data_IF_091963913247
#
_entry.id   IF_091963913247
#
_cell.length_a   1.000
_cell.length_b   1.000
_cell.length_c   1.000
_cell.angle_alpha   90.00
_cell.angle_beta   90.00
_cell.angle_gamma   90.00
#
_symmetry.space_group_name_H-M   'P 1'
#
loop_
_entity.id
_entity.type
_entity.pdbx_description
1 polymer ?
#
# COMPACT_ATOMS: atom_id res chain seq x y z
N UNK A 1 25.29 -10.24 -16.26
CA UNK A 1 24.67 -10.47 -14.73
C UNK A 1 23.08 -10.71 -15.31
N UNK A 2 23.15 -12.17 -15.91
CA UNK A 2 22.56 -12.91 -15.80
C UNK A 2 20.81 -12.84 -15.37
N UNK A 3 19.87 -11.84 -16.38
CA UNK A 3 18.44 -11.80 -15.62
C UNK A 3 17.97 -12.90 -15.10
N UNK A 4 18.10 -14.09 -15.63
CA UNK A 4 17.63 -15.72 -15.63
C UNK A 4 18.17 -16.01 -13.97
N UNK A 5 19.12 -15.20 -13.37
CA UNK A 5 19.59 -15.87 -12.40
C UNK A 5 18.78 -14.96 -10.83
N UNK A 6 18.53 -13.76 -11.56
CA UNK A 6 17.83 -13.04 -10.67
C UNK A 6 16.41 -13.16 -9.85
N UNK A 7 15.68 -13.82 -11.81
CA UNK A 7 14.06 -14.69 -11.28
C UNK A 7 14.39 -15.75 -10.83
N UNK A 8 15.29 -16.65 -10.97
CA UNK A 8 15.49 -17.88 -10.29
C UNK A 8 15.71 -17.76 -9.04
N UNK A 9 15.99 -16.85 -8.25
CA UNK A 9 16.33 -16.16 -6.87
C UNK A 9 15.53 -15.81 -5.95
N UNK A 10 14.64 -14.95 -7.39
CA UNK A 10 13.44 -14.25 -6.72
C UNK A 10 12.23 -15.23 -6.43
N UNK A 11 12.05 -16.30 -7.54
CA UNK A 11 11.17 -17.76 -7.28
C UNK A 11 11.89 -18.39 -5.58
N UNK A 12 13.16 -18.87 -5.72
CA UNK A 12 13.46 -19.54 -4.89
C UNK A 12 12.65 -18.68 -3.14
N UNK A 13 13.20 -17.59 -3.58
CA UNK A 13 13.15 -16.45 -1.96
C UNK A 13 11.36 -16.55 -1.55
N UNK A 14 10.75 -16.75 -2.60
CA UNK A 14 9.30 -16.55 -2.68
C UNK A 14 8.68 -17.92 -2.25
N UNK A 15 9.30 -19.09 -2.42
CA UNK A 15 9.22 -20.31 -2.56
C UNK A 15 9.98 -20.43 -0.46
N UNK A 16 10.89 -20.04 -0.03
CA UNK A 16 10.88 -20.18 1.39
C UNK A 16 10.17 -19.13 1.84
N UNK A 17 9.54 -18.34 1.49
CA UNK A 17 8.80 -17.54 2.19
C UNK A 17 7.04 -18.41 2.94
N UNK A 18 6.42 -18.55 1.99
CA UNK A 18 5.56 -19.62 1.83
C UNK A 18 5.83 -20.75 2.43
N UNK A 19 6.70 -21.54 2.83
CA UNK A 19 6.96 -22.64 4.19
C UNK A 19 7.16 -21.54 5.02
N UNK A 20 8.01 -20.54 5.55
CA UNK A 20 8.12 -20.16 6.64
C UNK A 20 6.26 -19.47 7.06
N UNK A 21 5.65 -18.77 6.24
CA UNK A 21 4.71 -18.62 6.72
C UNK A 21 3.23 -19.64 7.03
N UNK A 22 3.49 -20.62 6.11
CA UNK A 22 3.01 -21.74 6.46
C UNK A 22 3.09 -22.41 7.94
N UNK A 23 4.29 -22.26 8.14
CA UNK A 23 4.72 -22.77 9.72
C UNK A 23 3.91 -21.99 10.74
N UNK A 24 4.58 -20.64 10.66
CA UNK A 24 4.07 -19.67 11.55
C UNK A 24 2.26 -19.27 11.80
N UNK A 25 1.52 -19.65 10.62
CA UNK A 25 0.34 -20.01 10.80
C UNK A 25 -0.32 -20.99 11.33
N UNK A 26 0.59 -22.14 11.46
CA UNK A 26 0.01 -23.40 12.63
C UNK A 26 0.34 -22.95 14.38
N UNK A 27 0.97 -22.34 14.31
CA UNK A 27 2.08 -21.84 15.93
C UNK A 27 0.96 -21.08 16.55
N UNK A 28 0.41 -19.87 15.84
CA UNK A 28 0.57 -18.73 16.85
C UNK A 28 -1.30 -18.11 16.00
N UNK A 29 -2.49 -17.85 16.91
CA UNK A 29 -3.66 -17.31 17.07
C UNK A 29 -3.73 -16.50 17.97
N UNK A 30 -2.42 -15.69 18.03
CA UNK A 30 -2.07 -14.63 19.18
C UNK A 30 -1.55 -13.60 18.56
N UNK A 31 -2.31 -12.10 19.09
CA UNK A 31 -2.49 -10.52 18.41
C UNK A 31 -0.36 -10.24 18.73
N UNK A 32 -0.19 -9.31 17.39
CA UNK A 32 1.15 -8.55 17.39
C UNK A 32 0.66 -7.60 17.43
N UNK A 33 0.72 -7.02 18.86
CA UNK A 33 1.03 -5.47 19.19
C UNK A 33 1.69 -4.63 18.51
N UNK A 34 1.99 -3.81 17.70
CA UNK A 34 2.86 -2.91 17.00
C UNK A 34 2.80 -1.62 17.59
N UNK A 35 3.97 -1.01 18.58
CA UNK A 35 3.68 0.15 19.03
C UNK A 35 4.08 1.32 17.82
N UNK A 36 3.09 1.87 17.60
CA UNK A 36 3.28 3.45 16.99
C UNK A 36 3.79 4.80 17.54
N UNK A 37 4.55 5.35 16.49
CA UNK A 37 5.54 6.59 16.85
C UNK A 37 4.35 7.33 16.14
N UNK A 38 3.68 8.04 17.06
CA UNK A 38 2.63 9.14 16.70
C UNK A 38 3.55 10.76 16.20
N UNK A 39 3.87 11.27 15.39
CA UNK A 39 3.82 12.61 15.04
C UNK A 39 2.82 13.33 15.39
N UNK A 40 2.31 14.10 16.70
CA UNK A 40 1.11 14.72 16.65
C UNK A 40 1.12 15.91 16.31
N UNK A 41 -0.65 16.22 15.39
CA UNK A 41 -1.07 17.24 14.84
C UNK A 41 -2.49 16.71 15.32
N UNK A 42 -3.65 16.84 16.35
CA UNK A 42 -5.04 16.71 16.47
C UNK A 42 -6.13 16.39 15.30
N UNK A 43 -6.46 15.49 14.64
CA UNK A 43 -8.06 15.12 14.50
C UNK A 43 -7.87 13.86 15.60
N UNK A 44 -8.63 13.85 16.69
CA UNK A 44 -9.35 12.52 17.05
C UNK A 44 -10.27 12.01 16.49
N UNK A 45 -9.96 10.92 15.86
CA UNK A 45 -10.60 9.82 14.91
C UNK A 45 -10.39 8.76 15.74
N UNK A 46 -11.56 8.15 16.73
CA UNK A 46 -11.76 7.25 18.44
C UNK A 46 -11.91 5.95 17.45
N UNK A 47 -10.73 5.09 16.74
CA UNK A 47 -10.41 4.03 16.71
C UNK A 47 -8.98 3.53 16.43
N UNK A 48 -8.53 2.62 16.84
CA UNK A 48 -6.89 2.06 16.96
C UNK A 48 -7.01 1.24 15.19
N UNK A 49 -7.84 1.66 14.88
CA UNK A 49 -8.07 0.88 13.21
C UNK A 49 -6.43 1.45 12.39
N UNK A 50 -5.58 0.18 12.06
CA UNK A 50 -4.73 0.19 10.99
C UNK A 50 -5.12 2.03 9.98
N UNK A 51 -4.41 2.69 10.38
CA UNK A 51 -4.53 3.85 9.21
C UNK A 51 -3.39 3.08 7.89
N UNK A 52 -4.05 3.07 6.63
CA UNK A 52 -3.00 2.91 5.72
C UNK A 52 -1.60 3.47 5.69
N UNK A 53 -1.02 2.49 5.30
CA UNK A 53 0.31 3.19 4.92
C UNK A 53 0.82 3.68 3.57
N UNK A 54 1.13 4.62 3.16
CA UNK A 54 0.91 5.39 2.33
C UNK A 54 2.17 6.39 1.94
N UNK A 55 2.61 6.15 0.70
CA UNK A 55 4.37 6.91 -0.02
C UNK A 55 3.52 7.46 -1.17
N UNK A 56 4.60 8.34 -1.28
CA UNK A 56 4.16 9.32 -2.13
C UNK A 56 5.70 9.87 -2.86
N UNK A 57 5.71 9.73 -4.10
CA UNK A 57 6.98 10.47 -4.86
C UNK A 57 6.42 11.18 -5.95
N UNK A 58 7.35 12.25 -6.52
CA UNK A 58 6.83 12.80 -7.31
C UNK A 58 7.74 13.10 -7.97
N UNK A 59 7.82 13.11 -9.43
CA UNK A 59 8.71 12.69 -10.65
C UNK A 59 8.26 14.18 -11.60
N UNK A 60 8.72 15.15 -11.89
CA UNK A 60 8.46 16.42 -12.98
C UNK A 60 6.94 16.96 -12.44
N UNK A 61 6.18 16.27 -13.38
CA UNK A 61 5.10 16.87 -13.64
C UNK A 61 3.43 15.65 -12.74
N UNK A 62 4.30 14.58 -12.30
CA UNK A 62 3.68 13.34 -11.86
C UNK A 62 3.81 12.76 -10.60
N UNK A 63 2.67 12.44 -10.02
CA UNK A 63 2.86 11.88 -8.71
C UNK A 63 2.33 10.02 -8.78
N UNK A 64 3.47 9.68 -7.88
CA UNK A 64 3.54 8.11 -7.78
C UNK A 64 2.84 7.87 -6.62
N UNK A 65 1.50 7.20 -6.39
CA UNK A 65 1.30 6.98 -4.76
C UNK A 65 1.57 5.21 -4.76
N UNK A 66 1.51 4.70 -3.49
CA UNK A 66 1.57 3.45 -3.10
C UNK A 66 0.59 3.63 -1.88
N UNK A 67 -0.29 2.89 -1.86
CA UNK A 67 -1.02 2.90 -0.44
C UNK A 67 -1.32 1.51 -0.51
N UNK A 68 -0.83 0.67 1.24
CA UNK A 68 -1.19 -0.15 1.72
C UNK A 68 -2.00 0.09 2.68
N UNK A 69 -2.82 -1.57 2.37
CA UNK A 69 -4.18 -0.85 3.34
C UNK A 69 -5.05 -2.20 3.48
N UNK A 70 -6.19 -2.67 4.51
CA UNK A 70 -7.12 -3.33 4.61
C UNK A 70 -8.15 -2.78 3.64
N UNK A 71 -8.45 -4.43 3.19
CA UNK A 71 -10.00 -4.56 2.41
C UNK A 71 -10.71 -3.90 3.21
N UNK A 72 -11.06 -3.08 2.74
CA UNK A 72 -12.95 -1.80 3.48
C UNK A 72 -13.34 -2.05 2.41
N UNK A 73 -14.81 -1.54 2.77
CA UNK A 73 -15.74 -1.84 1.44
C UNK A 73 -16.17 -0.15 1.14
N UNK A 74 -15.71 0.05 -0.27
CA UNK A 74 -15.52 1.34 -1.32
C UNK A 74 -14.15 2.13 -0.87
N UNK A 75 -13.16 1.23 -0.16
CA UNK A 75 -11.51 2.45 -0.06
C UNK A 75 -11.11 2.72 -1.05
N UNK A 76 -10.91 2.40 -2.23
CA UNK A 76 -10.69 2.48 -3.64
C UNK A 76 -11.27 3.53 -4.39
N UNK A 77 -13.10 3.71 -3.85
CA UNK A 77 -13.62 4.75 -4.10
C UNK A 77 -13.40 5.98 -3.54
N UNK A 78 -13.31 6.01 -1.90
CA UNK A 78 -13.05 6.74 -1.48
C UNK A 78 -11.58 7.73 -1.60
N UNK A 79 -10.35 6.78 -2.50
CA UNK A 79 -8.85 7.34 -2.28
C UNK A 79 -9.42 8.24 -3.58
N UNK A 80 -9.96 7.48 -4.99
CA UNK A 80 -10.34 7.93 -6.08
C UNK A 80 -10.62 9.46 -6.27
N UNK A 81 -11.99 9.47 -5.01
CA UNK A 81 -12.35 10.94 -4.58
C UNK A 81 -11.70 11.89 -4.39
N UNK A 82 -10.69 11.51 -2.96
CA UNK A 82 -9.89 12.25 -2.19
C UNK A 82 -9.23 12.99 -3.24
N UNK A 83 -8.33 12.13 -4.26
CA UNK A 83 -7.51 12.78 -5.62
C UNK A 83 -8.09 13.56 -6.49
N UNK A 84 -9.03 13.12 -6.76
CA UNK A 84 -10.16 14.03 -7.42
C UNK A 84 -10.29 15.64 -6.88
N UNK A 85 -10.50 15.32 -5.52
CA UNK A 85 -10.69 17.03 -5.26
C UNK A 85 -9.37 17.46 -4.65
N UNK A 86 -8.30 16.64 -4.50
CA UNK A 86 -7.30 17.39 -4.79
C UNK A 86 -6.34 18.31 -6.07
N UNK A 87 -7.57 18.11 -7.60
CA UNK A 87 -7.39 18.58 -8.18
C UNK A 87 -6.08 17.34 -9.14
N UNK A 88 -5.71 16.45 -9.02
CA UNK A 88 -4.81 15.27 -9.53
C UNK A 88 -5.86 14.28 -10.39
N UNK A 89 -4.75 14.70 -11.91
CA UNK A 89 -5.69 13.90 -12.79
C UNK A 89 -5.36 12.72 -12.84
N UNK A 90 -6.11 11.35 -12.48
CA UNK A 90 -5.52 10.08 -12.44
C UNK A 90 -5.27 9.28 -13.85
N UNK A 91 -3.74 9.01 -13.92
CA UNK A 91 -3.41 8.50 -15.51
C UNK A 91 -3.47 7.23 -15.44
N UNK A 92 -3.27 6.27 -14.56
CA UNK A 92 -3.19 5.05 -13.96
C UNK A 92 -3.63 4.40 -12.56
N UNK A 93 -4.01 3.31 -12.14
CA UNK A 93 -4.48 3.23 -11.45
C UNK A 93 -4.50 1.30 -10.95
N UNK A 94 -3.70 0.72 -10.26
CA UNK A 94 -3.47 -0.45 -9.99
C UNK A 94 -3.86 -1.02 -8.72
N UNK A 95 -4.58 -2.73 -8.10
CA UNK A 95 -4.74 -2.50 -7.37
C UNK A 95 -4.34 -4.44 -7.23
N UNK A 96 -3.28 -4.56 -6.30
CA UNK A 96 -3.13 -5.99 -5.88
C UNK A 96 -3.75 -6.43 -4.29
N UNK A 97 -4.28 -7.79 -4.57
CA UNK A 97 -4.67 -8.12 -3.56
C UNK A 97 -3.70 -9.52 -3.08
N UNK A 98 -3.27 -9.01 -1.95
CA UNK A 98 -2.35 -10.46 -1.28
C UNK A 98 -2.68 -10.40 0.28
N UNK A 99 -2.75 -11.97 0.66
CA UNK A 99 -3.33 -12.68 2.13
C UNK A 99 -5.28 -12.52 1.83
N UNK A 100 -5.61 -12.72 3.14
CA UNK A 100 -6.92 -12.58 3.46
C UNK A 100 -7.67 -11.09 3.46
N UNK A 101 -7.03 -10.24 3.61
CA UNK A 101 -7.25 -8.78 3.79
C UNK A 101 -6.62 -7.63 2.84
N UNK A 102 -5.37 -7.82 2.75
CA UNK A 102 -4.67 -6.59 2.72
C UNK A 102 -4.99 -6.54 0.78
N UNK A 103 -4.98 -4.97 0.97
CA UNK A 103 -4.88 -4.27 -0.71
C UNK A 103 -3.44 -3.46 -0.76
N UNK A 104 -2.55 -3.67 -1.84
CA UNK A 104 -1.83 -3.14 -2.22
C UNK A 104 -2.15 -2.05 -3.61
N UNK A 105 -2.21 -0.53 -3.60
CA UNK A 105 -2.84 0.36 -4.55
C UNK A 105 -1.93 0.97 -4.90
N UNK A 106 -1.75 1.20 -6.65
CA UNK A 106 -0.73 1.94 -6.73
C UNK A 106 -1.06 3.07 -7.85
N UNK A 107 -1.32 4.14 -7.55
CA UNK A 107 -1.93 5.07 -8.80
C UNK A 107 -0.43 5.96 -9.35
N UNK A 108 -0.62 6.13 -10.54
CA UNK A 108 -0.03 7.77 -11.30
C UNK A 108 -1.69 8.72 -11.54
N UNK A 109 -0.65 9.72 -11.08
CA UNK A 109 -1.63 10.59 -11.62
C UNK A 109 -0.22 11.89 -11.64
N UNK A 110 -0.98 12.77 -12.37
CA UNK A 110 -0.80 13.99 -12.91
C UNK A 110 -0.99 15.61 -11.83
N UNK A 111 -0.04 16.36 -11.82
CA UNK A 111 -0.57 17.35 -10.99
C UNK A 111 -1.14 18.46 -12.06
N UNK A 112 -2.08 19.33 -11.35
CA UNK A 112 -2.39 20.37 -12.14
C UNK A 112 -2.01 21.17 -12.98
N UNK A 113 -2.02 21.42 -14.27
CA UNK A 113 -0.96 22.08 -14.99
C UNK A 113 -0.93 23.98 -14.24
N UNK A 114 -1.52 24.25 -14.05
CA UNK A 114 -1.72 25.72 -13.22
C UNK A 114 -1.34 25.99 -12.34
N UNK A 115 -0.19 25.29 -11.83
CA UNK A 115 0.33 25.59 -10.65
C UNK A 115 2.13 26.25 -10.84
N UNK A 116 2.06 26.63 -12.01
CA UNK A 116 3.34 27.22 -12.59
C UNK A 116 3.26 28.56 -12.83
#
# INVERSE_FOLDING_TARGET
MDDTTILDKAKIYVENLQELVKELEQEDGSNIKRTKIVNSNEYNCGTSENLPEVQAKVLQKEVLLIIHCEKQNGVILKILTHLENLHLSIVNSSVLRFGKSNLDITIVAQLPTELY
#
